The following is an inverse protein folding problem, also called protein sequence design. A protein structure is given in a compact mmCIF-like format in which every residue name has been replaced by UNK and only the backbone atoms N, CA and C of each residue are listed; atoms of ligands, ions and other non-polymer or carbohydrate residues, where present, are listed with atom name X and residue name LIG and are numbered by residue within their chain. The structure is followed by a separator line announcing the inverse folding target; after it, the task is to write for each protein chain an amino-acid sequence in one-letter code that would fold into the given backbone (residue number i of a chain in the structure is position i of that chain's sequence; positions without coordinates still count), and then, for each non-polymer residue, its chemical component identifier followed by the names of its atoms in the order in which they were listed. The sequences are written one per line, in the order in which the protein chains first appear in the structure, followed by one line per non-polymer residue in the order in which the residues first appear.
data_IF_527256043828
#
_entry.id   IF_527256043828
#
_cell.length_a   1.000
_cell.length_b   1.000
_cell.length_c   1.000
_cell.angle_alpha   90.00
_cell.angle_beta   90.00
_cell.angle_gamma   90.00
#
_symmetry.space_group_name_H-M   'P 1'
#
loop_
_entity.id
_entity.type
_entity.pdbx_description
1 polymer ?
#
# COMPACT_ATOMS: atom_id res chain seq x y z
N UNK A 1 -2.54 -18.80 -17.37
CA UNK A 1 -2.18 -17.32 -16.04
C UNK A 1 -2.21 -18.43 -14.64
N UNK A 2 -0.84 -18.33 -14.61
CA UNK A 2 -1.01 -19.19 -12.81
C UNK A 2 -0.62 -18.00 -11.85
N UNK A 3 -2.39 -17.90 -11.33
CA UNK A 3 -2.09 -17.17 -10.26
C UNK A 3 -1.00 -17.15 -8.92
N UNK A 4 -0.03 -16.15 -8.41
CA UNK A 4 1.35 -16.47 -7.27
C UNK A 4 0.42 -16.14 -6.07
N UNK A 5 0.27 -17.09 -5.50
CA UNK A 5 -0.48 -17.29 -3.89
C UNK A 5 0.46 -16.08 -3.83
N UNK A 6 1.48 -16.31 -3.50
CA UNK A 6 2.23 -15.00 -2.27
C UNK A 6 2.00 -13.93 -2.76
N UNK A 7 2.08 -13.82 -4.21
CA UNK A 7 1.97 -12.00 -4.45
C UNK A 7 0.49 -11.58 -3.94
N UNK A 8 -0.65 -12.43 -4.28
CA UNK A 8 -2.33 -12.17 -3.47
C UNK A 8 -1.90 -12.19 -1.99
N UNK A 9 -1.17 -13.02 -1.07
CA UNK A 9 -1.55 -12.89 0.14
C UNK A 9 -0.46 -11.80 0.63
N UNK A 10 0.26 -10.71 -0.34
CA UNK A 10 0.87 -9.64 0.29
C UNK A 10 0.11 -8.74 -0.29
N UNK A 11 -0.93 -8.82 -1.25
CA UNK A 11 -2.04 -8.42 -1.20
C UNK A 11 -3.08 -7.71 -0.45
N UNK A 12 -3.17 -8.85 -0.12
CA UNK A 12 -4.45 -8.86 0.87
C UNK A 12 -3.73 -8.73 2.36
N UNK A 13 -2.53 -8.91 2.48
CA UNK A 13 -1.96 -8.24 3.73
C UNK A 13 -2.32 -6.69 3.65
N UNK A 14 -1.69 -6.13 2.54
CA UNK A 14 -1.35 -4.71 1.99
C UNK A 14 -2.82 -3.98 2.31
N UNK A 15 -3.39 -5.08 1.83
CA UNK A 15 -5.03 -4.26 2.39
C UNK A 15 -5.73 -3.90 3.61
N UNK A 16 -5.50 -5.09 4.58
CA UNK A 16 -5.84 -5.02 5.60
C UNK A 16 -5.16 -4.56 6.86
N UNK A 17 -3.87 -3.97 6.33
CA UNK A 17 -2.67 -3.40 7.45
C UNK A 17 -2.28 -1.90 6.36
N UNK A 18 -3.22 -1.35 5.73
CA UNK A 18 -2.86 -0.20 4.97
C UNK A 18 -2.04 1.24 5.92
N UNK A 19 -2.57 0.85 7.51
CA UNK A 19 -2.17 1.85 8.24
C UNK A 19 -0.68 1.74 8.69
N UNK A 20 -0.10 0.27 8.44
CA UNK A 20 0.84 -0.21 9.38
C UNK A 20 1.93 0.34 8.44
N UNK A 21 3.70 0.80 8.72
CA UNK A 21 4.94 0.04 8.70
C UNK A 21 4.81 -0.74 7.54
N UNK A 22 4.69 -1.08 6.13
CA UNK A 22 5.03 -2.34 5.25
C UNK A 22 6.31 -2.19 4.41
N UNK A 23 7.30 -2.21 4.74
CA UNK A 23 8.39 -2.65 4.34
C UNK A 23 8.67 -3.29 3.72
N UNK A 24 9.23 -3.80 2.70
CA UNK A 24 9.49 -5.13 1.96
C UNK A 24 10.39 -6.05 2.79
N UNK A 25 11.26 -5.64 3.74
CA UNK A 25 11.82 -6.93 4.52
C UNK A 25 10.94 -7.93 5.48
N UNK A 26 9.74 -7.21 5.89
CA UNK A 26 8.49 -7.63 6.52
C UNK A 26 7.99 -8.46 5.57
N UNK A 27 7.24 -7.71 4.51
CA UNK A 27 6.41 -8.37 3.55
C UNK A 27 7.00 -10.11 2.72
N UNK A 28 8.62 -9.48 2.54
CA UNK A 28 8.90 -10.78 2.20
C UNK A 28 9.24 -11.78 3.40
N UNK A 29 9.67 -11.96 4.31
CA UNK A 29 9.25 -13.18 5.72
C UNK A 29 8.17 -13.33 5.70
N UNK A 30 6.58 -12.70 5.43
CA UNK A 30 5.52 -13.23 5.57
C UNK A 30 5.52 -14.04 4.65
N UNK A 31 5.61 -13.99 3.01
CA UNK A 31 5.77 -15.05 2.36
C UNK A 31 6.97 -15.99 1.68
N UNK A 32 7.75 -16.20 3.04
CA UNK A 32 9.34 -16.91 3.01
C UNK A 32 9.76 -16.81 1.25
N UNK A 33 9.86 -15.53 1.39
CA UNK A 33 11.22 -14.90 0.23
C UNK A 33 11.99 -13.75 0.48
N UNK A 34 12.93 -13.80 -0.68
CA UNK A 34 13.73 -12.74 0.22
C UNK A 34 13.68 -11.46 -0.30
N UNK A 35 14.03 -10.07 -0.20
CA UNK A 35 13.10 -9.02 -0.18
C UNK A 35 13.15 -8.66 -2.00
N UNK A 36 14.29 -9.24 -2.29
CA UNK A 36 14.87 -9.06 -3.67
C UNK A 36 14.17 -9.74 -4.78
N UNK A 37 13.77 -11.34 -4.37
CA UNK A 37 13.00 -12.01 -4.97
C UNK A 37 11.29 -11.43 -5.28
N UNK A 38 11.07 -11.13 -3.51
CA UNK A 38 9.49 -10.23 -3.76
C UNK A 38 9.39 -9.48 -4.37
N UNK A 39 10.26 -8.43 -4.51
CA UNK A 39 10.15 -7.26 -5.60
C UNK A 39 10.15 -7.49 -7.26
N UNK A 40 10.76 -8.74 -7.72
CA UNK A 40 10.93 -9.19 -8.80
C UNK A 40 9.74 -10.07 -9.41
N UNK A 41 8.96 -10.87 -8.37
CA UNK A 41 8.02 -11.40 -8.66
C UNK A 41 6.92 -10.58 -8.51
N UNK A 42 6.71 -9.89 -7.69
CA UNK A 42 5.52 -8.65 -7.31
C UNK A 42 5.72 -7.82 -8.52
N UNK A 43 6.53 -7.88 -9.24
CA UNK A 43 6.63 -6.56 -10.25
C UNK A 43 6.14 -7.52 -11.78
N UNK A 44 6.58 -8.60 -11.44
CA UNK A 44 6.20 -9.09 -12.98
C UNK A 44 5.39 -9.82 -12.96
N UNK A 45 4.50 -10.07 -12.00
CA UNK A 45 3.09 -10.54 -11.59
C UNK A 45 1.44 -9.76 -11.75
N UNK A 46 2.37 -8.36 -11.06
CA UNK A 46 1.22 -7.36 -11.04
C UNK A 46 1.82 -6.00 -12.19
N UNK A 47 2.96 -5.68 -12.68
CA UNK A 47 2.86 -4.84 -13.30
C UNK A 47 3.92 -3.88 -12.56
N UNK A 48 3.60 -3.68 -11.76
CA UNK A 48 3.77 -2.61 -10.55
C UNK A 48 4.86 -2.87 -9.40
N UNK A 49 5.59 -2.24 -8.56
CA UNK A 49 6.32 -2.34 -7.84
C UNK A 49 5.44 -2.40 -6.39
N UNK A 50 5.90 -3.25 -5.15
CA UNK A 50 5.18 -3.42 -3.80
C UNK A 50 4.83 -1.67 -2.69
N UNK A 51 5.94 -0.58 -3.20
CA UNK A 51 5.44 0.34 -2.93
C UNK A 51 4.31 1.61 -3.88
N UNK A 52 4.38 1.00 -5.09
CA UNK A 52 3.59 1.76 -6.17
C UNK A 52 2.20 1.43 -6.03
N UNK A 53 1.99 -0.27 -5.39
CA UNK A 53 0.57 -0.60 -5.45
C UNK A 53 0.57 -0.35 -4.03
N UNK A 54 1.26 0.01 -2.93
CA UNK A 54 0.65 0.68 -1.73
C UNK A 54 0.03 1.92 -1.72
N UNK A 55 1.07 2.45 -2.52
CA UNK A 55 0.40 3.76 -2.82
C UNK A 55 -0.82 3.96 -3.52
N UNK A 56 -0.76 3.30 -3.96
CA UNK A 56 -2.37 3.35 -4.77
C UNK A 56 -3.66 3.05 -3.62
N UNK A 57 -3.17 2.13 -3.28
CA UNK A 57 -4.47 1.32 -2.09
C UNK A 57 -4.82 2.74 -1.30
N UNK A 58 -3.33 3.36 -0.85
CA UNK A 58 -3.52 4.26 0.24
C UNK A 58 -4.34 5.31 -0.40
N UNK A 59 -4.02 5.93 -1.72
CA UNK A 59 -4.76 6.58 -2.29
C UNK A 59 -6.34 6.85 -2.59
N UNK A 60 -6.45 5.44 -2.66
CA UNK A 60 -8.20 4.83 -2.83
C UNK A 60 -8.80 5.15 -1.34
N UNK A 61 -7.97 4.26 -0.57
CA UNK A 61 -8.51 4.29 0.87
C UNK A 61 -8.78 5.41 1.40
N UNK A 62 -8.24 6.92 1.14
CA UNK A 62 -8.12 7.98 1.24
C UNK A 62 -9.14 8.90 0.71
N UNK A 63 -9.54 8.88 -0.60
CA UNK A 63 -10.32 9.05 -1.73
C UNK A 63 -11.59 9.09 -1.10
N UNK A 64 -11.77 7.51 -0.56
CA UNK A 64 -13.52 6.86 -0.26
C UNK A 64 -13.48 7.81 1.17
N UNK A 65 -12.58 8.00 1.93
CA UNK A 65 -12.63 8.95 3.53
C UNK A 65 -12.79 10.12 3.36
N UNK A 66 -12.31 10.93 2.04
CA UNK A 66 -12.62 12.32 2.27
C UNK A 66 -14.15 12.31 2.14
N UNK A 67 -14.93 11.83 1.85
CA UNK A 67 -16.39 11.57 1.26
C UNK A 67 -16.86 12.09 2.52
N UNK A 68 -16.23 11.51 3.88
CA UNK A 68 -17.03 11.87 5.27
C UNK A 68 -16.78 13.56 5.98
N UNK A 69 -16.87 14.49 5.64
CA UNK A 69 -16.82 15.90 6.40
C UNK A 69 -16.24 15.61 7.63
N UNK A 70 -16.91 14.45 8.64
CA UNK A 70 -16.28 14.94 9.84
C UNK A 70 -14.91 14.21 9.99
N UNK A 71 -14.31 13.30 9.00
CA UNK A 71 -12.52 13.28 9.28
C UNK A 71 -12.22 14.38 8.81
N UNK A 72 -10.99 14.58 9.77
CA UNK A 72 -10.07 15.88 9.48
C UNK A 72 -9.12 15.04 8.65
N UNK A 73 -8.08 16.02 7.44
CA UNK A 73 -7.17 15.15 6.46
C UNK A 73 -6.05 14.54 7.97
N UNK A 74 -5.60 15.09 8.80
CA UNK A 74 -4.91 14.53 10.17
C UNK A 74 -5.50 12.94 10.29
N UNK A 75 -6.28 12.71 10.31
CA UNK A 75 -7.28 11.72 10.76
C UNK A 75 -7.00 10.91 9.72
N UNK A 76 -7.48 10.79 8.39
CA UNK A 76 -7.75 10.19 7.21
C UNK A 76 -5.86 10.41 7.18
N UNK A 77 -5.00 10.87 7.54
CA UNK A 77 -3.55 10.54 7.34
C UNK A 77 -3.24 9.39 7.82
N UNK A 78 -3.35 9.28 8.94
CA UNK A 78 -3.33 8.31 10.42
C UNK A 78 -3.77 6.86 9.82
N UNK A 79 -4.76 6.96 8.93
CA UNK A 79 -5.45 5.68 8.70
C UNK A 79 -5.32 5.23 7.41
N UNK A 80 -4.52 6.14 6.66
CA UNK A 80 -3.66 5.58 5.51
C UNK A 80 -2.03 5.37 5.82
N UNK A 81 -1.94 5.57 7.70
CA UNK A 81 -0.40 5.20 7.65
C UNK A 81 0.65 6.29 7.08
N UNK A 82 0.10 7.61 7.40
CA UNK A 82 1.08 8.62 6.71
C UNK A 82 1.02 9.43 8.53
N UNK A 83 2.48 9.66 8.58
CA UNK A 83 2.50 10.51 9.50
C UNK A 83 2.06 12.04 10.03
N UNK A 84 1.90 12.32 8.57
CA UNK A 84 1.38 13.79 8.48
C UNK A 84 0.47 14.15 7.22
N UNK A 85 -0.07 15.30 7.52
CA UNK A 85 -0.92 15.08 6.79
C UNK A 85 -0.88 15.70 5.66
N UNK A 86 0.63 16.23 5.41
CA UNK A 86 1.35 17.00 4.26
C UNK A 86 2.07 15.69 3.42
N UNK A 87 1.99 14.60 3.93
CA UNK A 87 2.46 13.46 3.08
C UNK A 87 1.08 12.73 2.60
N UNK A 88 0.36 12.81 2.74
CA UNK A 88 -1.32 12.46 2.15
C UNK A 88 -1.53 13.68 1.36
N UNK A 89 -1.40 14.72 1.12
CA UNK A 89 -1.72 15.82 0.73
C UNK A 89 -0.79 16.06 -0.57
N UNK A 90 0.34 15.63 -0.01
CA UNK A 90 1.23 15.05 -1.70
C UNK A 90 0.45 14.27 -2.63
N UNK A 91 0.62 12.45 -2.24
CA UNK A 91 -0.13 11.50 -2.95
C UNK A 91 -1.22 11.93 -3.46
N UNK A 92 -2.16 12.53 -3.07
CA UNK A 92 -3.82 13.03 -3.69
C UNK A 92 -3.18 13.66 -4.96
N UNK A 93 -2.35 14.72 -4.63
CA UNK A 93 -1.56 15.66 -5.63
C UNK A 93 -1.32 15.13 -6.82
N UNK A 94 -0.40 14.22 -6.80
CA UNK A 94 0.45 13.27 -7.18
C UNK A 94 -0.77 12.64 -8.47
N UNK A 95 -1.07 13.12 -9.74
CA UNK A 95 -1.30 12.57 -11.19
C UNK A 95 -0.31 11.10 -11.07
N UNK A 96 -1.14 9.46 -11.51
CA UNK A 96 -0.33 8.80 -12.19
C UNK A 96 0.27 9.07 -13.69
#
# INVERSE_FOLDING_TARGET
NHINPQVHEVQDYLIDNLSKDNDIETLASLVGMSPRNLTRVFKEKTGTTVLEYLTLLRKEYASTMLNNPEYTIEYIASQCGFKTARQLQRILKSSA
#
